data_IF_113921777429
#
_entry.id   IF_113921777429
#
_cell.length_a   1.000
_cell.length_b   1.000
_cell.length_c   1.000
_cell.angle_alpha   90.00
_cell.angle_beta   90.00
_cell.angle_gamma   90.00
#
_symmetry.space_group_name_H-M   'P 1'
#
loop_
_entity.id
_entity.type
_entity.pdbx_description
1 polymer ?
#
# COMPACT_ATOMS: atom_id res chain seq x y z
N UNK A 1 -31.50 -13.48 2.02
CA UNK A 1 -30.31 -12.90 1.50
C UNK A 1 -30.34 -11.09 1.22
N UNK A 2 -30.04 -10.04 1.56
CA UNK A 2 -30.81 -8.58 0.92
C UNK A 2 -30.33 -8.48 -0.32
N UNK A 3 -30.33 -7.49 -0.99
CA UNK A 3 -29.99 -7.22 -2.24
C UNK A 3 -28.17 -6.18 -1.96
N UNK A 4 -27.43 -5.99 -3.39
CA UNK A 4 -26.45 -5.47 -2.67
C UNK A 4 -26.50 -3.76 -2.66
N UNK A 5 -27.85 -3.78 -2.63
CA UNK A 5 -28.21 -2.14 -2.61
C UNK A 5 -28.14 -2.00 -0.86
N UNK A 6 -29.09 -3.11 -0.75
CA UNK A 6 -29.56 -3.22 1.07
C UNK A 6 -27.95 -3.35 1.55
N UNK A 7 -27.14 -4.07 1.19
CA UNK A 7 -25.78 -4.19 1.79
C UNK A 7 -24.82 -2.41 1.70
N UNK A 8 -25.36 -1.93 0.26
CA UNK A 8 -24.32 -0.58 0.45
C UNK A 8 -25.29 0.19 1.57
N UNK A 9 -26.94 0.31 1.25
CA UNK A 9 -27.39 1.30 1.98
C UNK A 9 -26.73 1.34 3.85
N UNK A 10 -26.67 -0.08 3.86
CA UNK A 10 -26.44 -0.77 5.39
C UNK A 10 -24.91 0.14 5.69
N UNK A 11 -23.93 -0.04 4.75
CA UNK A 11 -22.64 0.53 5.19
C UNK A 11 -22.10 1.88 4.57
N UNK A 12 -23.52 2.62 4.27
CA UNK A 12 -23.50 4.05 3.84
C UNK A 12 -24.17 4.97 5.06
N UNK A 13 -24.70 4.03 5.76
CA UNK A 13 -25.66 5.04 7.22
C UNK A 13 -24.48 5.77 8.04
N UNK A 14 -24.85 6.35 8.38
CA UNK A 14 -24.23 7.46 9.92
C UNK A 14 -23.74 6.41 10.31
N UNK A 15 -22.52 6.41 10.94
CA UNK A 15 -21.82 5.87 12.35
C UNK A 15 -21.28 4.46 11.94
N UNK A 16 -21.60 3.92 10.47
CA UNK A 16 -20.99 2.78 10.22
C UNK A 16 -19.66 3.07 9.86
N UNK A 17 -18.45 2.12 9.79
CA UNK A 17 -17.36 1.98 9.06
C UNK A 17 -16.95 2.45 7.78
N UNK A 18 -18.03 2.27 6.88
CA UNK A 18 -18.12 2.60 5.45
C UNK A 18 -18.40 4.13 5.03
N UNK A 19 -19.23 4.35 6.01
CA UNK A 19 -19.44 5.96 6.06
C UNK A 19 -18.27 6.58 6.79
N UNK A 20 -17.69 6.11 7.82
CA UNK A 20 -16.62 6.79 7.92
C UNK A 20 -15.29 6.69 7.07
N UNK A 21 -15.07 6.15 5.84
CA UNK A 21 -13.94 6.01 5.05
C UNK A 21 -14.34 7.15 4.08
N UNK A 22 -15.73 7.07 3.83
CA UNK A 22 -16.36 7.96 3.14
C UNK A 22 -16.23 9.43 3.17
N UNK A 23 -15.84 9.56 4.86
CA UNK A 23 -16.09 11.31 5.17
C UNK A 23 -14.30 11.01 5.50
N UNK A 24 -13.71 10.33 5.44
CA UNK A 24 -12.29 10.74 4.93
C UNK A 24 -11.91 10.94 3.84
N UNK A 25 -12.40 9.94 2.56
CA UNK A 25 -12.15 10.51 1.37
C UNK A 25 -12.48 12.07 1.02
N UNK A 26 -14.11 11.93 1.33
CA UNK A 26 -14.28 13.70 0.92
C UNK A 26 -13.34 14.82 1.80
N UNK A 27 -12.50 14.09 3.10
CA UNK A 27 -11.35 15.18 3.50
C UNK A 27 -10.17 15.17 2.53
N UNK A 28 -9.89 14.62 1.56
CA UNK A 28 -8.61 14.50 0.99
C UNK A 28 -8.12 15.53 0.69
N UNK A 29 -7.01 16.04 0.02
CA UNK A 29 -6.72 17.19 -0.89
C UNK A 29 -7.69 17.11 -2.04
N UNK A 30 -8.36 18.74 -2.03
CA UNK A 30 -9.00 18.40 -3.63
C UNK A 30 -8.64 18.40 -4.79
N UNK A 31 -7.19 19.09 -5.11
CA UNK A 31 -6.10 19.01 -6.11
C UNK A 31 -5.61 17.30 -6.60
N UNK A 32 -5.83 16.44 -5.71
CA UNK A 32 -5.58 14.90 -5.57
C UNK A 32 -7.07 14.46 -5.87
N UNK A 33 -7.78 14.48 -4.69
CA UNK A 33 -8.99 13.39 -4.29
C UNK A 33 -9.42 13.20 -5.62
N UNK A 34 -10.25 14.00 -6.58
CA UNK A 34 -10.99 13.99 -7.49
C UNK A 34 -10.46 12.99 -9.00
N UNK A 35 -9.10 12.96 -8.91
CA UNK A 35 -8.41 12.34 -9.65
C UNK A 35 -7.94 11.35 -9.30
N UNK A 36 -7.85 10.72 -8.45
CA UNK A 36 -7.45 9.86 -7.34
C UNK A 36 -8.41 8.80 -7.77
N UNK A 37 -10.05 9.28 -7.26
CA UNK A 37 -11.47 8.53 -7.20
C UNK A 37 -11.93 8.18 -8.99
N UNK A 38 -11.25 9.09 -9.32
CA UNK A 38 -11.63 8.68 -10.88
C UNK A 38 -10.74 7.67 -11.51
N UNK A 39 -9.68 7.59 -11.16
CA UNK A 39 -8.39 6.64 -11.33
C UNK A 39 -9.25 5.35 -10.97
N UNK A 40 -8.62 5.18 -9.38
CA UNK A 40 -9.42 4.06 -8.91
C UNK A 40 -10.31 3.13 -9.05
N UNK A 41 -11.39 4.16 -9.73
CA UNK A 41 -12.64 3.75 -9.67
C UNK A 41 -13.08 3.35 -11.05
N UNK A 42 -13.11 4.80 -11.93
CA UNK A 42 -13.35 4.17 -13.24
C UNK A 42 -12.05 3.49 -14.05
N UNK A 43 -10.85 4.45 -14.19
CA UNK A 43 -9.97 3.84 -15.01
C UNK A 43 -9.09 2.36 -14.48
N UNK A 44 -8.74 2.12 -13.32
CA UNK A 44 -8.32 1.08 -12.90
C UNK A 44 -9.24 -0.35 -12.49
N UNK A 45 -10.26 0.26 -12.29
CA UNK A 45 -11.60 -0.79 -12.17
C UNK A 45 -12.54 -0.65 -13.17
N UNK A 46 -13.19 -0.26 -13.34
CA UNK A 46 -14.42 -0.35 -14.63
C UNK A 46 -14.06 -0.24 -15.90
N UNK A 47 -13.11 0.70 -16.40
CA UNK A 47 -12.78 0.37 -17.51
C UNK A 47 -11.54 -0.78 -18.06
N UNK A 48 -10.65 -0.65 -16.74
CA UNK A 48 -9.77 -1.79 -16.89
C UNK A 48 -10.43 -3.30 -16.75
N UNK A 49 -11.62 -3.41 -16.18
CA UNK A 49 -11.66 -4.96 -16.01
C UNK A 49 -12.75 -5.67 -17.39
N UNK A 50 -13.18 -4.16 -18.19
CA UNK A 50 -13.90 -4.40 -19.35
C UNK A 50 -12.85 -5.00 -20.47
N UNK A 51 -11.55 -4.05 -20.68
CA UNK A 51 -10.36 -4.91 -20.99
C UNK A 51 -9.74 -5.97 -20.84
N UNK A 52 -9.72 -6.52 -19.39
CA UNK A 52 -9.14 -7.27 -18.90
C UNK A 52 -9.93 -8.41 -19.35
N UNK A 53 -11.56 -8.55 -19.29
CA UNK A 53 -12.22 -9.58 -20.12
C UNK A 53 -12.04 -9.89 -21.20
N UNK A 54 -11.78 -9.20 -22.14
CA UNK A 54 -11.50 -9.00 -23.48
C UNK A 54 -10.34 -10.20 -23.51
N UNK A 55 -9.30 -9.18 -22.68
CA UNK A 55 -7.98 -9.87 -22.75
C UNK A 55 -7.82 -11.33 -22.49
N UNK A 56 -8.58 -12.14 -21.66
CA UNK A 56 -8.53 -13.15 -20.93
C UNK A 56 -9.44 -14.26 -22.16
N UNK A 57 -9.96 -13.45 -22.78
CA UNK A 57 -11.02 -14.85 -23.93
C UNK A 57 -9.98 -14.50 -24.63
N UNK A 58 -9.15 -13.71 -24.97
CA UNK A 58 -8.61 -13.15 -26.83
C UNK A 58 -7.04 -14.37 -26.34
N UNK A 59 -6.62 -14.29 -25.13
CA UNK A 59 -4.87 -14.76 -24.67
C UNK A 59 -4.94 -16.21 -23.92
N UNK A 60 -6.51 -16.78 -23.67
CA UNK A 60 -7.08 -17.66 -23.47
C UNK A 60 -6.39 -18.24 -21.79
N UNK A 61 -6.27 -17.32 -20.97
CA UNK A 61 -5.54 -16.70 -19.39
C UNK A 61 -5.93 -16.18 -18.67
N UNK A 62 -5.70 -16.32 -17.36
CA UNK A 62 -5.79 -15.38 -16.33
C UNK A 62 -5.39 -13.51 -16.44
N UNK A 63 -5.80 -12.50 -16.76
CA UNK A 63 -5.37 -11.50 -16.88
C UNK A 63 -5.02 -10.75 -15.45
N UNK A 64 -4.06 -10.74 -14.86
CA UNK A 64 -3.70 -10.00 -12.96
C UNK A 64 -4.53 -8.55 -13.19
N UNK A 65 -5.19 -8.69 -12.03
CA UNK A 65 -5.52 -7.05 -11.72
C UNK A 65 -4.18 -6.33 -11.20
N UNK A 66 -4.15 -6.76 -10.29
CA UNK A 66 -2.64 -5.91 -9.93
C UNK A 66 -1.13 -6.87 -10.50
N UNK A 67 -0.37 -6.27 -10.48
CA UNK A 67 0.92 -6.55 -10.67
C UNK A 67 1.83 -6.09 -9.48
N UNK A 68 2.62 -6.82 -9.07
CA UNK A 68 3.64 -6.54 -7.66
C UNK A 68 5.01 -6.30 -8.42
N UNK A 69 5.35 -5.19 -8.41
CA UNK A 69 6.73 -5.20 -9.03
C UNK A 69 8.46 -4.40 -7.58
N UNK A 70 9.26 -5.21 -7.94
CA UNK A 70 10.36 -4.28 -7.56
C UNK A 70 11.04 -3.33 -7.91
N UNK A 71 11.32 -2.16 -7.48
CA UNK A 71 11.90 -1.21 -8.54
C UNK A 71 13.61 -1.15 -8.19
N UNK A 72 13.64 -1.97 -7.11
CA UNK A 72 15.04 -1.83 -6.60
C UNK A 72 15.06 -3.33 -5.64
N UNK A 73 16.02 -3.76 -5.19
CA UNK A 73 16.09 -4.48 -3.87
C UNK A 73 17.04 -3.60 -2.90
N UNK A 74 17.58 -2.50 -2.84
CA UNK A 74 17.80 -1.81 -1.94
C UNK A 74 16.75 -1.10 -0.99
N UNK A 75 17.55 -1.25 0.63
CA UNK A 75 16.75 -0.75 1.58
C UNK A 75 17.51 0.27 2.31
N UNK A 76 16.98 1.47 3.15
CA UNK A 76 17.49 2.14 3.63
C UNK A 76 17.37 1.50 5.62
N UNK A 77 16.60 -0.02 5.57
CA UNK A 77 16.71 -0.18 6.90
C UNK A 77 17.38 -1.57 6.53
N UNK A 78 17.40 -2.58 7.87
CA UNK A 78 17.63 -3.58 7.54
C UNK A 78 16.80 -4.31 8.76
N UNK A 79 15.54 -4.70 8.93
CA UNK A 79 14.39 -5.29 9.75
C UNK A 79 14.75 -6.71 9.98
N UNK A 80 14.53 -7.20 11.08
CA UNK A 80 14.62 -8.14 11.72
C UNK A 80 13.49 -9.34 10.48
N UNK A 81 14.01 -10.22 10.33
CA UNK A 81 13.42 -11.31 9.66
C UNK A 81 12.55 -11.04 8.26
N UNK A 82 13.28 -10.04 7.16
CA UNK A 82 13.17 -9.05 6.25
C UNK A 82 13.49 -9.81 4.83
N UNK A 83 12.62 -10.52 4.50
CA UNK A 83 12.12 -11.57 3.08
C UNK A 83 13.14 -10.74 1.77
N UNK A 84 13.42 -9.79 2.41
CA UNK A 84 13.80 -9.12 0.79
C UNK A 84 15.51 -8.60 1.25
N UNK A 85 16.10 -8.82 2.54
CA UNK A 85 17.33 -8.47 3.03
C UNK A 85 18.70 -9.35 2.37
N UNK A 86 18.34 -10.41 2.39
CA UNK A 86 19.15 -11.56 1.22
C UNK A 86 19.49 -10.97 -0.80
N UNK A 87 18.33 -10.52 -0.64
CA UNK A 87 18.73 -9.74 -2.00
C UNK A 87 19.93 -8.65 -2.50
N UNK A 88 20.27 -7.87 -1.45
CA UNK A 88 21.48 -6.77 -1.16
C UNK A 88 20.79 -5.66 -2.09
N UNK A 89 21.46 -4.56 -2.38
CA UNK A 89 21.35 -3.48 -3.53
C UNK A 89 21.39 -4.11 -4.83
N UNK A 90 21.62 -5.00 -5.80
CA UNK A 90 22.21 -5.51 -6.77
C UNK A 90 21.30 -5.40 -7.85
N UNK A 91 19.92 -5.69 -7.51
CA UNK A 91 18.61 -6.21 -7.92
C UNK A 91 18.19 -5.15 -8.21
N UNK A 92 17.88 -4.63 -9.46
CA UNK A 92 17.44 -3.15 -10.23
C UNK A 92 16.62 -3.24 -11.38
N UNK A 93 15.86 -2.63 -11.77
CA UNK A 93 14.68 -2.63 -12.84
C UNK A 93 15.63 -1.61 -13.97
N UNK A 94 15.87 -1.03 -15.01
CA UNK A 94 15.51 0.24 -15.12
C UNK A 94 14.88 0.85 -15.06
N UNK A 95 14.40 2.47 -15.35
CA UNK A 95 13.11 3.07 -15.49
C UNK A 95 12.68 2.59 -16.87
N UNK A 96 12.73 2.62 -17.89
CA UNK A 96 12.65 2.10 -19.20
C UNK A 96 11.89 0.58 -19.04
N UNK A 97 12.88 -0.04 -17.97
CA UNK A 97 12.57 -1.71 -17.96
C UNK A 97 10.57 -1.34 -17.02
N UNK A 98 10.73 -0.68 -15.80
CA UNK A 98 9.78 -0.40 -15.28
C UNK A 98 8.12 0.06 -16.34
N UNK A 99 8.43 1.59 -17.29
CA UNK A 99 7.58 1.97 -17.85
C UNK A 99 7.48 0.88 -19.12
N UNK A 100 8.11 0.06 -19.35
CA UNK A 100 7.97 -1.25 -20.56
C UNK A 100 6.65 -2.16 -19.84
N UNK A 101 7.20 -2.57 -18.10
CA UNK A 101 6.04 -3.33 -17.94
C UNK A 101 4.97 -2.77 -17.62
N UNK A 102 4.82 -1.73 -17.50
CA UNK A 102 3.45 -0.40 -16.90
C UNK A 102 3.03 -0.70 -18.65
N UNK A 103 2.98 -0.09 -19.61
CA UNK A 103 2.34 -0.24 -20.67
C UNK A 103 1.97 -1.43 -21.22
N UNK A 104 2.86 -2.78 -20.98
CA UNK A 104 2.43 -3.85 -21.20
C UNK A 104 0.95 -4.47 -20.23
N UNK A 105 1.14 -4.01 -19.65
CA UNK A 105 0.16 -4.21 -18.16
C UNK A 105 -0.89 -3.47 -18.98
N UNK A 106 -0.84 -2.25 -19.33
CA UNK A 106 -2.11 -1.41 -19.64
C UNK A 106 -2.79 -1.89 -20.97
N UNK A 107 -2.38 -2.63 -21.83
CA UNK A 107 -2.85 -3.10 -22.75
C UNK A 107 -3.76 -4.29 -22.87
N UNK A 108 -3.04 -5.11 -21.80
CA UNK A 108 -3.70 -6.52 -21.01
C UNK A 108 -4.78 -5.89 -20.09
N UNK A 109 -4.96 -4.40 -19.83
CA UNK A 109 -6.05 -3.99 -19.26
C UNK A 109 -5.51 -4.16 -17.38
N UNK A 110 -4.57 -4.38 -17.52
CA UNK A 110 -4.00 -4.20 -15.65
C UNK A 110 -3.29 -3.05 -15.59
N UNK A 111 -4.09 -2.02 -14.69
CA UNK A 111 -3.93 -0.74 -14.55
C UNK A 111 -3.51 -0.77 -12.46
N UNK A 112 -3.44 -1.17 -12.04
CA UNK A 112 -3.06 -1.39 -10.27
C UNK A 112 -1.20 -1.79 -10.15
N UNK A 113 -0.66 -0.80 -9.52
CA UNK A 113 0.88 -1.42 -9.64
C UNK A 113 1.43 -1.24 -8.26
N UNK A 114 1.63 -2.56 -7.64
CA UNK A 114 2.48 -2.60 -6.10
C UNK A 114 3.61 -2.51 -5.95
N UNK A 115 4.25 -1.95 -5.69
CA UNK A 115 6.11 -1.65 -5.87
C UNK A 115 5.90 -2.11 -4.38
N UNK A 116 6.82 -3.53 -3.96
CA UNK A 116 6.98 -4.00 -2.43
C UNK A 116 8.48 -4.38 -2.36
N UNK A 117 9.54 -4.13 -3.75
CA UNK A 117 11.29 -4.37 -3.02
C UNK A 117 12.12 -3.32 -2.29
N UNK A 118 13.06 -3.85 -1.70
CA UNK A 118 13.92 -3.20 -0.87
C UNK A 118 12.73 -2.02 0.52
N UNK A 119 13.38 -0.79 -0.21
CA UNK A 119 12.63 0.05 0.13
C UNK A 119 12.36 0.72 -1.23
N UNK A 120 10.57 0.80 -1.66
CA UNK A 120 10.53 1.38 -2.74
C UNK A 120 11.19 2.94 -3.18
N UNK A 121 10.82 3.90 -1.68
CA UNK A 121 11.10 5.16 -2.00
C UNK A 121 12.27 5.67 -2.17
N UNK A 122 13.32 4.93 -1.82
CA UNK A 122 14.66 4.75 -2.74
C UNK A 122 14.41 5.17 -4.40
N UNK A 123 13.96 5.29 -4.76
CA UNK A 123 13.70 5.28 -6.06
C UNK A 123 12.20 6.40 -6.56
N UNK A 124 12.24 6.76 -5.47
CA UNK A 124 10.70 7.78 -5.19
C UNK A 124 10.88 9.07 -6.72
N UNK A 125 11.71 9.28 -7.40
CA UNK A 125 11.98 10.28 -8.63
C UNK A 125 11.38 9.23 -9.68
N UNK A 126 11.72 7.97 -10.22
CA UNK A 126 10.92 7.02 -11.02
C UNK A 126 9.90 7.04 -11.23
N UNK A 127 9.11 6.71 -9.05
CA UNK A 127 8.09 6.33 -9.33
C UNK A 127 7.17 7.78 -9.59
N UNK A 128 7.83 8.40 -9.72
CA UNK A 128 6.53 9.55 -9.63
C UNK A 128 6.39 9.83 -11.07
N UNK A 129 7.91 9.30 -11.82
CA UNK A 129 7.96 9.70 -13.46
C UNK A 129 7.03 8.88 -13.52
N UNK A 130 6.88 7.08 -12.94
CA UNK A 130 5.69 6.62 -13.73
C UNK A 130 4.19 6.88 -13.61
N UNK A 131 4.03 7.68 -12.57
CA UNK A 131 3.05 8.29 -12.25
C UNK A 131 2.29 9.51 -13.32
N UNK A 132 3.28 10.14 -13.27
CA UNK A 132 3.08 11.21 -14.42
C UNK A 132 2.74 10.83 -15.99
N UNK A 133 3.61 9.47 -15.68
CA UNK A 133 3.49 8.94 -17.02
C UNK A 133 2.32 7.78 -17.75
N UNK A 134 1.96 7.56 -16.95
CA UNK A 134 0.39 6.62 -16.85
C UNK A 134 -0.63 7.04 -15.88
N UNK A 135 -1.26 8.70 -16.17
CA UNK A 135 -2.10 8.93 -14.99
C UNK A 135 -3.95 8.32 -14.63
N UNK A 136 -3.71 7.52 -15.52
CA UNK A 136 -4.86 6.28 -15.73
C UNK A 136 -4.61 5.02 -14.84
N UNK A 137 -3.21 4.70 -14.53
CA UNK A 137 -2.95 4.06 -13.60
C UNK A 137 -3.02 4.11 -12.08
N UNK A 138 -2.88 3.32 -11.16
CA UNK A 138 -3.44 3.40 -9.58
C UNK A 138 -2.23 2.97 -9.23
N UNK A 139 -0.94 3.76 -8.65
CA UNK A 139 0.03 3.22 -7.70
C UNK A 139 0.24 3.67 -6.40
N UNK A 140 0.68 1.84 -5.63
CA UNK A 140 1.28 2.31 -4.70
C UNK A 140 2.16 1.55 -4.31
N UNK A 141 2.55 1.91 -2.79
CA UNK A 141 3.59 1.03 -1.98
C UNK A 141 3.92 0.67 -0.81
N UNK A 142 4.25 -0.46 -0.55
CA UNK A 142 4.98 -0.78 0.34
C UNK A 142 6.05 0.23 0.84
N UNK A 143 5.92 1.04 2.00
CA UNK A 143 7.18 2.08 2.37
C UNK A 143 7.23 1.58 4.12
N UNK A 144 8.45 1.84 4.57
CA UNK A 144 8.38 2.07 5.62
C UNK A 144 8.85 3.14 6.15
N UNK A 145 8.17 4.25 5.10
CA UNK A 145 7.88 5.63 5.41
C UNK A 145 9.16 7.08 5.79
N UNK A 146 10.30 6.72 6.23
CA UNK A 146 11.09 7.45 6.26
C UNK A 146 11.65 7.95 5.38
N UNK A 147 11.36 7.87 4.26
CA UNK A 147 11.92 8.96 2.61
C UNK A 147 10.15 10.06 2.24
N UNK A 148 9.67 9.65 3.49
CA UNK A 148 8.54 10.62 2.97
C UNK A 148 8.59 11.83 3.45
N UNK A 149 9.19 12.89 2.83
CA UNK A 149 9.48 14.33 2.86
C UNK A 149 8.24 15.45 2.48
N UNK A 150 8.59 16.31 2.63
CA UNK A 150 7.77 17.73 2.21
C UNK A 150 7.48 17.40 0.69
N UNK A 151 8.82 17.19 0.19
CA UNK A 151 8.35 17.45 -1.60
C UNK A 151 8.10 16.43 -1.68
N UNK A 152 8.11 15.10 -1.53
CA UNK A 152 7.28 13.84 -2.17
C UNK A 152 5.77 13.76 -1.78
N UNK A 153 5.51 14.63 -0.42
CA UNK A 153 3.58 15.03 -0.66
C UNK A 153 3.39 16.01 -1.82
N UNK A 154 4.37 16.70 -1.90
CA UNK A 154 3.44 17.58 -2.54
C UNK A 154 3.66 16.84 -4.41
N UNK A 155 4.39 16.20 -4.77
CA UNK A 155 4.95 15.40 -5.58
C UNK A 155 3.62 14.10 -5.61
N UNK A 156 2.82 13.74 -4.91
CA UNK A 156 1.52 13.12 -4.87
C UNK A 156 0.53 14.26 -4.82
N UNK A 157 -0.16 15.33 -4.72
CA UNK A 157 -0.84 16.06 -5.18
C UNK A 157 -0.47 16.11 -6.27
N UNK A 158 0.44 16.33 -7.20
CA UNK A 158 0.81 16.94 -8.38
C UNK A 158 0.37 15.54 -9.21
N UNK A 159 0.88 14.15 -9.32
CA UNK A 159 0.39 12.91 -9.76
C UNK A 159 -0.87 12.49 -9.66
N UNK A 160 -1.46 12.66 -8.47
CA UNK A 160 -2.95 12.12 -7.98
C UNK A 160 -3.15 11.26 -8.07
N UNK A 161 -2.21 9.71 -8.45
CA UNK A 161 -2.84 8.80 -8.65
C UNK A 161 -1.55 7.19 -8.00
N UNK A 162 -0.90 7.90 -6.86
CA UNK A 162 -0.10 7.21 -5.96
C UNK A 162 -0.30 7.08 -4.31
N UNK A 163 -0.89 6.01 -3.69
CA UNK A 163 -1.52 5.75 -2.45
C UNK A 163 -0.51 4.75 -1.74
N UNK A 164 0.86 5.56 -0.78
CA UNK A 164 1.55 4.92 0.52
C UNK A 164 0.65 3.74 1.08
N UNK A 165 0.99 2.53 1.17
CA UNK A 165 0.45 1.71 2.57
C UNK A 165 1.67 1.84 3.52
N UNK A 166 1.98 2.27 4.33
CA UNK A 166 3.14 2.65 5.53
C UNK A 166 2.95 1.67 6.25
N UNK A 167 4.45 0.81 6.48
CA UNK A 167 4.49 -0.59 7.32
C UNK A 167 4.71 -0.50 8.76
N UNK A 168 3.80 -0.84 9.60
CA UNK A 168 3.49 -0.60 10.78
C UNK A 168 3.19 -1.72 11.70
N UNK A 169 3.98 -2.29 13.10
CA UNK A 169 3.70 -3.58 13.08
C UNK A 169 2.90 -3.05 14.78
N UNK A 170 1.93 -2.44 14.54
CA UNK A 170 1.38 -2.22 15.82
C UNK A 170 2.04 -0.81 16.88
N UNK A 171 2.31 -0.86 17.47
CA UNK A 171 2.90 0.44 18.51
C UNK A 171 4.36 0.73 18.06
N UNK A 172 5.11 2.03 19.03
CA UNK A 172 6.66 2.08 19.26
C UNK A 172 7.09 1.20 19.51
N UNK A 173 6.76 -0.25 20.44
CA UNK A 173 7.92 -0.92 21.05
C UNK A 173 7.92 -2.64 19.82
N UNK A 174 6.45 -2.79 19.57
CA UNK A 174 6.18 -3.44 18.25
C UNK A 174 7.51 -3.23 17.15
N UNK A 175 6.96 -2.07 16.33
CA UNK A 175 7.67 -1.28 15.05
C UNK A 175 9.24 -1.34 15.22
N UNK A 176 9.88 -1.09 16.44
CA UNK A 176 11.01 -0.67 16.19
C UNK A 176 11.98 -1.89 16.33
N UNK A 177 11.37 -2.78 17.78
CA UNK A 177 11.66 -3.77 17.48
C UNK A 177 12.16 -4.72 16.58
N UNK A 178 11.60 -5.04 15.43
CA UNK A 178 11.21 -5.47 14.07
C UNK A 178 11.95 -4.77 12.99
N UNK A 179 11.62 -3.18 13.05
CA UNK A 179 12.39 -2.59 12.26
C UNK A 179 13.44 -1.26 12.26
N UNK A 180 13.71 -1.22 13.54
CA UNK A 180 15.02 -0.53 14.20
C UNK A 180 14.76 0.74 15.06
N UNK A 181 15.35 0.75 15.73
CA UNK A 181 15.18 2.05 16.86
C UNK A 181 15.28 3.47 16.18
N UNK A 182 13.83 4.39 16.59
CA UNK A 182 13.41 5.28 16.06
C UNK A 182 12.59 5.04 14.60
N UNK A 183 12.01 3.89 14.69
CA UNK A 183 11.21 3.93 13.07
C UNK A 183 9.91 4.58 13.60
N UNK A 184 9.41 4.36 14.41
CA UNK A 184 8.22 4.51 14.41
C UNK A 184 8.04 6.25 14.96
N UNK A 185 8.81 6.77 15.43
CA UNK A 185 8.83 8.29 15.16
C UNK A 185 9.26 8.67 13.49
N UNK A 186 10.19 8.18 13.23
CA UNK A 186 10.23 8.64 11.62
C UNK A 186 8.21 8.65 11.01
N UNK A 187 8.00 7.34 11.27
CA UNK A 187 6.52 7.18 10.65
C UNK A 187 5.73 7.73 11.53
N UNK A 188 5.40 8.19 12.83
CA UNK A 188 4.61 9.37 13.01
C UNK A 188 5.19 10.64 12.51
N UNK A 189 6.34 10.85 12.25
CA UNK A 189 6.52 12.40 11.10
C UNK A 189 5.86 12.35 9.60
N UNK A 190 5.80 10.94 9.28
CA UNK A 190 5.39 11.29 8.06
C UNK A 190 3.98 10.77 7.75
N UNK A 191 3.16 10.57 9.09
CA UNK A 191 1.83 10.52 8.78
C UNK A 191 1.64 11.98 9.18
N UNK A 192 1.76 12.78 10.20
CA UNK A 192 1.56 14.11 10.13
C UNK A 192 2.21 14.99 8.93
N UNK A 193 3.23 14.64 8.10
CA UNK A 193 3.06 15.08 6.68
C UNK A 193 2.04 14.90 6.22
N UNK A 194 1.69 13.52 6.13
CA UNK A 194 0.49 13.14 5.43
C UNK A 194 -1.28 13.22 5.52
N UNK A 195 -1.20 13.89 6.46
CA UNK A 195 -2.47 14.45 7.56
C UNK A 195 -2.41 15.87 7.04
N UNK A 196 -1.09 16.64 6.89
CA UNK A 196 -1.51 17.98 7.05
C UNK A 196 -1.77 18.86 5.71
N UNK A 197 -1.07 17.79 4.43
CA UNK A 197 -1.47 17.65 2.90
C UNK A 197 -2.51 16.90 2.67
N UNK A 198 -3.42 16.39 3.75
CA UNK A 198 -4.65 15.86 3.14
C UNK A 198 -4.22 14.36 2.51
N UNK A 199 -3.41 13.77 2.09
CA UNK A 199 -3.17 13.11 1.34
C UNK A 199 -3.77 10.86 1.99
N UNK A 200 -4.23 10.41 0.70
CA UNK A 200 -4.43 8.95 1.35
C UNK A 200 -3.52 8.51 1.64
N UNK A 201 -3.44 7.39 2.15
CA UNK A 201 -2.46 6.41 3.00
C UNK A 201 -3.19 5.08 3.29
N UNK A 202 -2.69 4.08 3.28
CA UNK A 202 -3.16 2.46 3.89
C UNK A 202 -1.70 2.25 5.06
N UNK A 203 -2.24 1.38 5.62
CA UNK A 203 -1.19 0.83 7.03
C UNK A 203 -0.96 -0.70 6.16
N UNK A 204 -0.10 -0.93 6.29
CA UNK A 204 0.33 -2.55 5.90
C UNK A 204 1.28 -2.69 7.11
N UNK A 205 0.87 -4.36 7.85
CA UNK A 205 1.76 -5.07 9.23
C UNK A 205 2.19 -6.83 8.61
N UNK A 206 2.86 -6.85 9.48
CA UNK A 206 3.41 -8.39 9.17
C UNK A 206 3.04 -8.93 10.75
N UNK A 207 1.93 -9.43 11.08
CA UNK A 207 1.82 -10.08 12.19
C UNK A 207 2.96 -11.19 12.41
N UNK A 208 2.85 -11.39 13.87
CA UNK A 208 3.85 -12.37 14.22
C UNK A 208 3.23 -13.32 15.98
N UNK A 209 3.55 -14.44 16.16
CA UNK A 209 3.33 -14.66 17.40
C UNK A 209 3.40 -13.45 18.69
N UNK A 210 4.08 -12.11 18.57
CA UNK A 210 4.67 -11.01 19.27
C UNK A 210 3.93 -9.89 19.08
N UNK A 211 3.32 -9.88 17.89
CA UNK A 211 2.68 -8.37 17.73
C UNK A 211 1.14 -8.37 17.70
N UNK A 212 0.73 -10.28 17.22
CA UNK A 212 -0.58 -10.17 16.65
C UNK A 212 -1.85 -9.67 18.14
N UNK A 213 -1.86 -9.63 19.05
CA UNK A 213 -2.91 -9.27 20.01
C UNK A 213 -2.45 -7.71 19.98
N UNK A 214 -1.35 -7.42 19.78
CA UNK A 214 -1.45 -5.49 19.72
C UNK A 214 -2.20 -4.97 17.91
N UNK A 215 -1.75 -5.82 16.95
CA UNK A 215 -2.52 -5.68 15.55
C UNK A 215 -3.41 -5.99 15.60
N UNK A 216 -4.29 -6.86 16.38
CA UNK A 216 -6.00 -7.35 16.53
C UNK A 216 -6.95 -6.24 17.84
N UNK A 217 -5.92 -5.47 18.07
CA UNK A 217 -6.68 -4.71 19.22
C UNK A 217 -7.18 -4.04 18.96
N UNK A 218 -8.81 -2.97 19.62
CA UNK A 218 -9.02 -1.90 18.70
C UNK A 218 -8.27 -0.50 18.90
N UNK A 219 -7.63 -0.54 20.07
CA UNK A 219 -6.63 0.36 20.13
C UNK A 219 -5.92 0.77 19.17
N UNK A 220 -5.15 -0.23 18.73
CA UNK A 220 -4.44 0.13 17.07
C UNK A 220 -5.18 0.10 15.74
N UNK A 221 -6.69 -0.52 16.04
CA UNK A 221 -7.38 0.26 15.11
C UNK A 221 -8.03 1.09 14.87
N UNK A 222 -8.66 1.62 16.33
CA UNK A 222 -8.78 3.23 16.11
C UNK A 222 -7.76 4.37 16.34
N UNK A 223 -6.20 4.17 16.67
CA UNK A 223 -5.47 4.62 16.36
C UNK A 223 -4.77 4.89 15.03
N UNK A 224 -4.79 3.78 14.31
CA UNK A 224 -5.00 4.26 12.64
C UNK A 224 -6.02 4.54 12.40
N UNK A 225 -7.54 4.73 12.65
CA UNK A 225 -8.27 5.28 12.19
C UNK A 225 -8.22 7.42 12.06
N UNK A 226 -7.67 7.48 13.48
CA UNK A 226 -7.44 8.55 14.02
C UNK A 226 -6.38 9.37 12.98
N UNK A 227 -5.67 8.33 12.48
CA UNK A 227 -4.19 9.10 11.54
C UNK A 227 -4.21 9.08 10.44
N UNK A 228 -6.24 9.13 10.27
CA UNK A 228 -6.50 8.89 8.62
C UNK A 228 -6.25 7.63 8.03
N UNK A 229 -5.64 6.54 8.46
CA UNK A 229 -5.51 5.52 7.42
C UNK A 229 -7.06 4.94 6.68
N UNK A 230 -7.03 4.52 5.82
CA UNK A 230 -7.84 4.16 4.66
C UNK A 230 -8.05 2.46 4.78
N UNK A 231 -7.22 1.58 4.81
CA UNK A 231 -7.09 0.51 4.98
C UNK A 231 -6.11 -0.01 5.66
N UNK A 232 -6.05 -1.10 6.03
CA UNK A 232 -4.50 -2.02 6.49
C UNK A 232 -4.62 -3.39 5.67
N UNK A 233 -3.20 -3.87 5.25
CA UNK A 233 -2.92 -4.90 4.88
C UNK A 233 -2.26 -5.86 5.87
N UNK A 234 -2.48 -6.80 6.56
CA UNK A 234 -2.35 -7.33 7.58
C UNK A 234 -1.89 -9.09 6.49
N UNK A 235 -0.40 -9.19 6.80
CA UNK A 235 0.51 -10.34 6.35
C UNK A 235 0.38 -10.88 6.72
N UNK A 236 0.68 -12.33 6.86
CA UNK A 236 0.47 -13.65 7.84
C UNK A 236 2.24 -13.79 7.64
N UNK A 237 3.11 -13.94 8.76
CA UNK A 237 4.38 -14.26 8.71
C UNK A 237 4.78 -15.42 8.43
N UNK A 238 5.84 -15.72 7.34
CA UNK A 238 5.68 -17.01 6.93
C UNK A 238 7.22 -16.99 6.46
N UNK A 239 7.65 -17.66 7.18
CA UNK A 239 9.12 -17.76 7.27
C UNK A 239 10.08 -18.44 6.63
N UNK A 240 10.23 -17.30 5.27
CA UNK A 240 10.58 -17.56 4.01
C UNK A 240 12.07 -17.04 3.96
N UNK A 241 13.22 -17.47 3.64
CA UNK A 241 14.58 -17.23 3.86
C UNK A 241 15.10 -17.57 4.40
N UNK A 242 17.17 -17.27 4.21
CA UNK A 242 18.08 -17.58 5.21
C UNK A 242 17.56 -17.43 6.88
N UNK A 243 17.48 -18.19 7.61
CA UNK A 243 17.57 -18.18 9.07
C UNK A 243 15.96 -17.68 9.38
N UNK A 244 14.98 -17.45 8.67
CA UNK A 244 13.66 -16.97 9.03
C UNK A 244 13.61 -18.05 10.37
N UNK A 245 13.06 -16.92 11.64
CA UNK A 245 12.71 -17.46 13.25
C UNK A 245 11.37 -17.93 12.32
N UNK A 246 11.07 -19.07 13.16
CA UNK A 246 9.74 -19.78 13.27
C UNK A 246 9.33 -19.78 14.46
N UNK A 247 9.37 -19.39 15.60
CA UNK A 247 8.66 -18.98 16.45
C UNK A 247 7.92 -17.68 16.41
N UNK A 248 8.30 -16.77 15.41
CA UNK A 248 7.01 -15.93 15.33
C UNK A 248 6.17 -16.12 14.21
N UNK A 249 6.12 -17.92 14.26
CA UNK A 249 4.78 -17.87 13.47
C UNK A 249 3.88 -17.32 14.23
N UNK A 250 2.60 -16.88 14.28
CA UNK A 250 1.62 -16.78 14.90
C UNK A 250 0.74 -18.05 14.86
N UNK A 251 0.15 -18.64 16.14
CA UNK A 251 -0.52 -20.19 16.70
C UNK A 251 -1.99 -19.52 16.96
N UNK A 252 -2.68 -20.35 16.30
CA UNK A 252 -4.64 -20.17 16.32
C UNK A 252 -4.56 -20.80 18.29
N UNK A 253 -4.41 -20.20 19.39
CA UNK A 253 -4.99 -20.19 20.49
C UNK A 253 -6.51 -20.44 20.07
N UNK A 254 -7.57 -21.40 19.90
CA UNK A 254 -8.70 -21.62 20.32
C UNK A 254 -9.05 -20.89 21.75
N UNK A 255 -9.69 -19.92 21.87
CA UNK A 255 -10.00 -19.02 23.13
C UNK A 255 -11.32 -19.53 23.69
#
# INVERSE_FOLDING_TARGET
MGSQRDFICTQLSEGTAGHGIIKQVMNLNPDMRDRLVHTAVVDATLLAWQRQEEMHVSENCNIPWVILMDPTSACNLHCVDCWAADYGNQLNLSYEDLDSIVCQANELGTRFFLFIGGEPLVRKHDIIKLCEAHPDSLFSAFTNATLIDEQFCQDMVRVANFVPAISIEGNEQTTDVRRGQGTFSKISNALELLRQYKLPFGASCCYTSQNAETIGSEAYVDWLAEQGCLFEWIFTYMPIGKSAPVDLMATARLS
#
